data_IF_188432398506
#
_entry.id   IF_188432398506
#
_cell.length_a   1.000
_cell.length_b   1.000
_cell.length_c   1.000
_cell.angle_alpha   90.00
_cell.angle_beta   90.00
_cell.angle_gamma   90.00
#
_symmetry.space_group_name_H-M   'P 1'
#
loop_
_entity.id
_entity.type
_entity.pdbx_description
1 polymer ?
#
# COMPACT_ATOMS: atom_id res chain seq x y z
N UNK A 1 19.81 -12.83 3.92
CA UNK A 1 19.10 -11.25 4.69
C UNK A 1 18.25 -10.65 2.97
N UNK A 2 17.52 -10.56 2.80
CA UNK A 2 16.89 -10.68 1.60
C UNK A 2 16.41 -9.08 1.98
N UNK A 3 17.26 -8.33 1.63
CA UNK A 3 17.40 -7.02 0.27
C UNK A 3 15.97 -5.65 1.04
N UNK A 4 16.32 -5.07 1.93
CA UNK A 4 15.52 -4.02 2.63
C UNK A 4 16.01 -2.35 1.47
N UNK A 5 15.54 -2.66 0.56
CA UNK A 5 16.80 -1.73 -0.67
C UNK A 5 15.54 -0.31 -0.53
N UNK A 6 16.31 0.40 0.23
CA UNK A 6 15.31 2.01 0.23
C UNK A 6 15.13 2.78 -1.10
N UNK A 7 13.87 3.14 -1.10
CA UNK A 7 13.08 3.95 -2.19
C UNK A 7 11.70 3.59 -2.66
N UNK A 8 11.80 2.09 -3.14
CA UNK A 8 11.10 1.57 -3.87
C UNK A 8 9.78 0.84 -2.99
N UNK A 9 9.11 1.45 -2.20
CA UNK A 9 8.42 0.98 -0.61
C UNK A 9 6.85 0.82 -1.24
N UNK A 10 6.82 2.11 -2.25
CA UNK A 10 5.11 2.61 -2.65
C UNK A 10 5.23 2.25 -3.66
N UNK A 11 6.36 1.58 -4.64
CA UNK A 11 6.16 1.53 -6.28
C UNK A 11 6.64 -0.04 -6.66
N UNK A 12 5.84 -1.05 -6.53
CA UNK A 12 5.45 -2.42 -6.36
C UNK A 12 5.51 -2.61 -7.88
N UNK A 13 6.51 -3.28 -8.51
CA UNK A 13 6.32 -3.63 -10.01
C UNK A 13 5.24 -5.16 -10.18
N UNK A 14 4.56 -5.67 -8.94
CA UNK A 14 3.22 -5.97 -8.87
C UNK A 14 2.42 -5.49 -8.44
N UNK A 15 1.29 -5.80 -8.56
CA UNK A 15 -0.07 -5.56 -8.38
C UNK A 15 -0.44 -6.48 -6.73
N UNK A 16 -0.39 -4.42 -5.78
CA UNK A 16 -0.29 -5.94 -4.80
C UNK A 16 -1.54 -4.88 -4.73
N UNK A 17 -2.10 -5.39 -3.15
CA UNK A 17 -3.34 -4.90 -2.55
C UNK A 17 -3.02 -4.04 -1.04
N UNK A 18 -3.65 -2.69 -1.43
CA UNK A 18 -3.29 -2.03 -0.23
C UNK A 18 -4.39 -1.76 0.75
N UNK A 19 -3.91 -1.32 2.00
CA UNK A 19 -5.08 -1.44 2.88
C UNK A 19 -4.73 -0.42 4.11
N UNK A 20 -5.99 0.52 3.32
CA UNK A 20 -5.66 1.77 4.25
C UNK A 20 -6.03 1.63 5.84
N UNK A 21 -4.96 1.60 7.15
CA UNK A 21 -5.04 1.43 8.16
C UNK A 21 -6.04 1.73 9.16
N UNK A 22 -6.83 3.27 8.48
CA UNK A 22 -7.62 3.90 9.43
C UNK A 22 -8.73 3.70 8.92
N UNK A 23 -9.48 3.35 8.25
CA UNK A 23 -10.77 2.92 7.33
C UNK A 23 -10.53 1.46 6.75
N UNK A 24 -9.64 0.51 6.93
CA UNK A 24 -9.76 -0.44 5.70
C UNK A 24 -10.26 -0.51 4.76
N UNK A 25 -10.17 0.52 4.28
CA UNK A 25 -10.65 0.26 2.20
C UNK A 25 -9.43 -0.17 1.98
N UNK A 26 -9.62 -0.84 0.89
CA UNK A 26 -8.43 -1.86 -0.01
C UNK A 26 -8.90 -0.98 -1.42
N UNK A 27 -7.16 -0.89 -1.99
CA UNK A 27 -7.02 -0.38 -2.71
C UNK A 27 -6.63 -1.82 -3.49
N UNK A 28 -6.25 -2.47 -5.09
CA UNK A 28 -5.73 -2.96 -6.08
C UNK A 28 -4.71 -2.45 -6.85
N UNK A 29 -3.44 -2.59 -6.44
CA UNK A 29 -2.67 -1.39 -7.54
C UNK A 29 -0.93 -1.73 -7.51
N UNK A 30 -0.22 -0.99 -8.47
CA UNK A 30 1.01 -0.68 -8.07
C UNK A 30 1.17 -0.07 -6.85
N UNK A 31 0.75 1.31 -6.97
CA UNK A 31 0.92 2.14 -5.50
C UNK A 31 -0.63 2.66 -5.42
N UNK A 32 -0.88 2.88 -3.81
CA UNK A 32 -1.97 3.47 -3.33
C UNK A 32 -2.56 4.71 -3.39
N UNK A 33 -3.44 5.20 -3.45
CA UNK A 33 -4.40 6.49 -4.03
C UNK A 33 -3.68 7.73 -3.01
N UNK A 34 -3.45 8.53 -3.44
CA UNK A 34 -2.85 9.70 -2.64
C UNK A 34 -3.89 10.02 -1.63
N UNK A 35 -4.43 10.01 -1.86
CA UNK A 35 -5.80 10.19 -0.35
C UNK A 35 -6.86 9.06 -0.44
N UNK A 36 -7.05 8.50 0.67
CA UNK A 36 -8.03 7.68 0.60
C UNK A 36 -9.52 8.17 0.42
N UNK A 37 -10.53 7.69 -0.70
CA UNK A 37 -11.67 7.83 -1.28
C UNK A 37 -12.72 7.51 0.05
N UNK A 38 -12.55 6.69 1.42
CA UNK A 38 -13.42 6.07 2.11
C UNK A 38 -13.15 7.27 3.55
N UNK A 39 -11.75 7.93 3.57
CA UNK A 39 -11.48 8.23 5.15
C UNK A 39 -10.75 9.91 4.64
N UNK A 40 -10.67 10.14 3.40
CA UNK A 40 -9.79 11.36 3.27
C UNK A 40 -8.04 11.43 3.69
N UNK A 41 -7.89 10.26 4.28
CA UNK A 41 -6.42 10.05 4.75
C UNK A 41 -5.37 10.21 3.66
N UNK A 42 -4.39 10.27 4.22
CA UNK A 42 -2.93 10.29 3.34
C UNK A 42 -2.90 8.94 3.26
N UNK A 43 -2.10 8.90 1.53
CA UNK A 43 -1.15 7.67 1.51
C UNK A 43 -0.59 6.92 1.99
N UNK A 44 0.26 7.61 3.19
CA UNK A 44 1.10 7.12 4.22
C UNK A 44 0.40 6.24 4.88
N UNK A 45 -0.72 6.29 5.21
CA UNK A 45 -1.53 5.48 6.22
C UNK A 45 -1.79 3.72 5.50
N UNK A 46 -1.54 3.85 4.11
CA UNK A 46 -1.54 2.37 3.26
C UNK A 46 -0.32 1.45 3.75
N UNK A 47 -1.04 0.52 4.00
CA UNK A 47 -0.14 -0.86 4.00
C UNK A 47 -0.10 -2.03 3.07
N UNK A 48 0.86 -2.36 2.46
CA UNK A 48 0.63 -3.72 1.67
C UNK A 48 0.55 -4.52 2.46
N UNK A 49 -0.90 -5.60 1.93
CA UNK A 49 -1.13 -6.88 2.41
C UNK A 49 -0.40 -7.91 1.99
N UNK A 50 1.29 -7.57 2.12
CA UNK A 50 1.76 -9.37 1.83
C UNK A 50 1.25 -10.91 2.27
N UNK A 51 0.68 -10.96 1.39
CA UNK A 51 0.40 -12.39 1.14
C UNK A 51 1.59 -13.43 1.20
N UNK A 52 2.18 -13.44 2.10
CA UNK A 52 3.28 -14.56 2.05
C UNK A 52 3.18 -16.12 2.01
N UNK A 53 2.71 -16.42 1.20
CA UNK A 53 2.77 -18.12 1.00
C UNK A 53 3.94 -19.16 1.06
#
# INVERSE_FOLDING_TARGET
>A
MKELESGTIFKKENKVWWVCRECGYVHFGTEPPEKCPSCDHEKSFYQIKCEEY
#
